data_IF_833821740409
#
_entry.id   IF_833821740409
#
_cell.length_a   1.000
_cell.length_b   1.000
_cell.length_c   1.000
_cell.angle_alpha   90.00
_cell.angle_beta   90.00
_cell.angle_gamma   90.00
#
_symmetry.space_group_name_H-M   'P 1'
#
loop_
_entity.id
_entity.type
_entity.pdbx_description
1 polymer ?
#
# COMPACT_ATOMS: atom_id res chain seq x y z
N UNK A 1 49.57 -23.70 0.27
CA UNK A 1 49.37 -23.09 1.52
C UNK A 1 48.89 -21.45 2.00
N UNK A 2 48.06 -20.96 1.67
CA UNK A 2 48.33 -19.03 2.10
C UNK A 2 46.87 -18.88 2.89
N UNK A 3 47.06 -18.95 4.28
CA UNK A 3 45.54 -18.18 4.94
C UNK A 3 46.26 -17.03 4.65
N UNK A 4 44.59 -16.37 4.09
CA UNK A 4 44.24 -15.06 4.21
C UNK A 4 43.60 -14.71 5.73
N UNK A 5 43.80 -14.16 6.19
CA UNK A 5 43.27 -13.05 7.27
C UNK A 5 42.25 -12.30 7.05
N UNK A 6 40.81 -12.15 7.96
CA UNK A 6 39.92 -11.74 7.34
C UNK A 6 40.12 -10.17 7.84
N UNK A 7 39.88 -8.88 6.46
CA UNK A 7 40.36 -7.58 7.09
C UNK A 7 39.27 -6.99 8.15
N UNK A 8 40.15 -6.49 8.82
CA UNK A 8 38.94 -5.18 9.87
C UNK A 8 38.53 -4.29 9.51
N UNK A 9 38.10 -4.10 7.79
CA UNK A 9 37.12 -3.30 7.80
C UNK A 9 35.63 -3.21 7.86
N UNK A 10 34.85 -4.14 7.81
CA UNK A 10 34.19 -4.99 8.26
C UNK A 10 33.30 -4.36 9.28
N UNK A 11 34.10 -3.53 11.08
CA UNK A 11 33.88 -3.52 12.42
C UNK A 11 33.21 -2.24 12.14
N UNK A 12 33.89 -1.25 11.12
CA UNK A 12 34.17 0.11 11.51
C UNK A 12 32.71 0.34 11.01
N UNK A 13 32.59 -0.09 9.69
CA UNK A 13 31.09 0.52 9.56
C UNK A 13 29.99 0.33 10.02
N UNK A 14 29.96 -1.11 10.82
CA UNK A 14 28.61 -1.59 11.27
C UNK A 14 28.82 -0.41 13.04
N UNK A 15 30.01 0.21 13.55
CA UNK A 15 29.86 0.59 14.37
C UNK A 15 29.60 2.50 13.74
N UNK A 16 29.99 2.70 12.92
CA UNK A 16 29.23 4.12 12.31
C UNK A 16 27.66 4.35 12.11
N UNK A 17 27.28 3.18 11.54
CA UNK A 17 25.86 2.94 11.57
C UNK A 17 25.31 3.01 12.66
N UNK A 18 25.73 2.37 13.67
CA UNK A 18 24.74 2.09 15.13
C UNK A 18 25.14 3.88 15.62
N UNK A 19 25.82 4.33 15.35
CA UNK A 19 26.45 5.72 16.02
C UNK A 19 25.05 6.90 15.25
N UNK A 20 25.18 6.54 13.77
CA UNK A 20 23.91 7.57 13.16
C UNK A 20 22.60 7.14 13.55
N UNK A 21 22.44 5.62 13.55
CA UNK A 21 20.56 5.61 13.66
C UNK A 21 20.30 5.80 15.55
N UNK A 22 21.81 5.94 16.48
CA UNK A 22 21.46 5.82 17.45
C UNK A 22 21.36 8.17 17.86
N UNK A 23 21.91 8.36 17.11
CA UNK A 23 21.89 9.97 16.57
C UNK A 23 20.13 10.64 16.49
N UNK A 24 20.06 9.78 15.51
CA UNK A 24 18.77 9.83 14.74
C UNK A 24 17.44 9.66 15.33
N UNK A 25 17.81 8.61 16.59
CA UNK A 25 16.81 8.47 17.62
C UNK A 25 16.47 9.29 18.61
N UNK A 26 17.88 10.17 19.08
CA UNK A 26 18.27 11.08 20.22
C UNK A 26 17.65 12.49 19.61
N UNK A 27 17.37 12.46 18.33
CA UNK A 27 16.97 13.30 17.67
C UNK A 27 15.59 14.00 17.66
N UNK A 28 14.85 12.10 17.38
CA UNK A 28 13.42 12.85 16.81
C UNK A 28 12.68 12.26 18.60
N UNK A 29 13.43 11.21 19.40
CA UNK A 29 13.27 11.87 20.96
C UNK A 29 13.27 13.21 21.43
N UNK A 30 14.16 14.27 21.09
CA UNK A 30 14.41 15.25 21.88
C UNK A 30 13.21 16.29 20.71
N UNK A 31 13.00 15.98 19.80
CA UNK A 31 11.24 16.60 19.07
C UNK A 31 10.18 16.19 19.33
N UNK A 32 10.19 14.81 19.98
CA UNK A 32 8.93 14.59 20.53
C UNK A 32 8.46 15.37 22.12
N UNK A 33 9.25 15.70 22.84
CA UNK A 33 9.38 15.95 23.94
C UNK A 33 8.54 17.00 24.29
N UNK A 34 8.22 18.21 23.43
CA UNK A 34 7.29 19.24 23.34
C UNK A 34 5.58 19.02 22.98
N UNK A 35 5.19 18.23 22.08
CA UNK A 35 4.47 17.60 21.38
C UNK A 35 3.66 15.99 21.80
N UNK A 36 4.34 15.13 22.05
CA UNK A 36 3.82 14.26 22.41
C UNK A 36 4.41 13.32 23.57
N UNK A 37 3.17 12.35 24.33
CA UNK A 37 4.04 11.72 25.47
C UNK A 37 4.48 10.43 25.31
N UNK A 38 5.41 9.95 26.25
CA UNK A 38 6.67 9.16 26.05
C UNK A 38 6.16 7.85 25.36
N UNK A 39 4.65 7.82 25.78
CA UNK A 39 4.46 6.25 25.47
C UNK A 39 3.68 6.44 23.76
N UNK A 40 3.41 7.47 23.42
CA UNK A 40 3.16 7.51 21.85
C UNK A 40 4.62 7.65 20.95
N UNK A 41 5.35 8.46 21.89
CA UNK A 41 6.58 7.69 20.94
C UNK A 41 7.53 6.58 20.82
N UNK A 42 7.18 5.88 22.34
CA UNK A 42 7.54 4.20 22.05
C UNK A 42 6.67 3.77 20.94
N UNK A 43 5.55 4.06 20.84
CA UNK A 43 4.86 2.97 19.79
C UNK A 43 5.30 3.74 18.52
N UNK A 44 5.31 5.14 17.96
CA UNK A 44 5.61 5.19 16.64
C UNK A 44 7.23 4.69 16.75
N UNK A 45 8.30 4.21 17.94
CA UNK A 45 9.65 3.75 17.28
C UNK A 45 9.46 2.23 17.17
N UNK A 46 8.38 1.66 17.84
CA UNK A 46 8.26 0.33 17.76
C UNK A 46 7.80 -0.18 16.47
N UNK A 47 6.51 0.59 16.06
CA UNK A 47 6.56 0.44 14.14
C UNK A 47 7.63 0.49 13.29
N UNK A 48 8.16 1.77 13.68
CA UNK A 48 9.55 2.08 12.54
C UNK A 48 10.40 0.63 12.72
N UNK A 49 10.64 0.39 13.99
CA UNK A 49 11.27 -1.00 13.83
C UNK A 49 11.16 -2.50 13.23
N UNK A 50 9.95 -2.39 12.80
CA UNK A 50 9.43 -3.87 12.10
C UNK A 50 9.53 -3.60 10.54
N UNK A 51 9.91 -2.81 10.40
CA UNK A 51 10.37 -2.19 8.80
C UNK A 51 11.54 -2.85 8.00
N UNK A 52 11.77 -3.83 8.08
CA UNK A 52 12.91 -4.37 7.05
C UNK A 52 12.45 -5.19 6.13
N UNK A 53 12.34 -4.78 4.53
CA UNK A 53 11.89 -6.06 3.63
C UNK A 53 10.40 -5.93 3.01
N UNK A 54 10.30 -5.13 2.16
CA UNK A 54 9.06 -4.51 1.45
C UNK A 54 9.09 -5.09 0.12
N UNK A 55 7.93 -5.24 -0.57
CA UNK A 55 7.15 -5.61 -2.05
C UNK A 55 6.30 -6.22 -1.99
N UNK A 56 5.41 -6.03 -1.85
CA UNK A 56 3.83 -6.53 -2.22
C UNK A 56 2.87 -5.41 -2.34
N UNK A 57 1.74 -5.88 -3.90
CA UNK A 57 1.04 -5.22 -4.17
C UNK A 57 -0.12 -5.47 -4.57
N UNK A 58 -1.19 -5.36 -3.52
CA UNK A 58 -2.26 -5.54 -2.97
C UNK A 58 -3.00 -4.50 -2.98
N UNK A 59 -4.20 -3.85 -3.56
CA UNK A 59 -4.69 -2.34 -3.72
C UNK A 59 -5.40 -2.44 -2.71
N UNK A 60 -5.44 -1.22 -1.77
CA UNK A 60 -6.31 -1.02 -0.82
C UNK A 60 -6.77 0.43 -1.10
N UNK A 61 -7.48 -0.02 -2.28
CA UNK A 61 -8.19 1.00 -2.97
C UNK A 61 -9.59 2.06 -1.48
N UNK A 62 -9.80 1.37 -1.20
CA UNK A 62 -10.53 1.62 0.21
C UNK A 62 -10.39 1.88 0.69
N UNK A 63 -9.08 2.86 1.10
CA UNK A 63 -8.66 3.61 1.80
C UNK A 63 -8.78 4.88 0.91
N UNK A 64 -8.17 5.06 -0.08
CA UNK A 64 -8.21 5.75 -0.91
C UNK A 64 -9.45 6.82 -1.34
N UNK A 65 -10.71 5.72 -1.35
CA UNK A 65 -12.01 6.37 -1.82
C UNK A 65 -13.03 6.77 -0.18
N UNK A 66 -12.80 6.70 0.78
CA UNK A 66 -13.27 6.63 2.07
C UNK A 66 -14.02 8.04 2.28
N UNK A 67 -13.53 8.96 1.57
CA UNK A 67 -13.77 10.24 1.27
C UNK A 67 -14.27 10.94 0.54
N UNK A 68 -15.67 10.96 -0.13
CA UNK A 68 -16.06 12.09 -1.14
C UNK A 68 -16.86 12.62 -0.47
N UNK A 69 -16.23 14.07 -1.25
CA UNK A 69 -17.40 15.35 -0.42
C UNK A 69 -18.62 15.25 -1.69
N UNK A 70 -20.14 15.10 -0.96
CA UNK A 70 -21.04 15.54 -2.00
C UNK A 70 -21.17 16.35 -2.73
N UNK A 71 -20.17 17.43 -2.03
CA UNK A 71 -20.84 19.31 -2.79
C UNK A 71 -20.20 19.31 -3.97
N UNK A 72 -18.43 18.70 -3.68
CA UNK A 72 -17.46 18.85 -5.08
C UNK A 72 -17.79 17.83 -5.96
N UNK A 73 -18.20 18.74 -6.97
CA UNK A 73 -18.16 17.62 -8.87
C UNK A 73 -16.91 17.30 -8.96
N UNK A 74 -15.70 17.45 -8.50
CA UNK A 74 -14.17 17.13 -8.83
C UNK A 74 -13.72 17.42 -7.18
N UNK A 75 -12.71 15.93 -7.22
CA UNK A 75 -12.02 16.06 -5.97
C UNK A 75 -11.05 14.96 -6.51
N UNK A 76 -9.69 15.46 -5.75
CA UNK A 76 -9.00 14.44 -5.69
C UNK A 76 -7.71 14.69 -4.76
N UNK A 77 -6.57 13.77 -4.75
CA UNK A 77 -5.71 13.96 -3.91
C UNK A 77 -4.31 13.34 -4.71
N UNK A 78 -2.68 13.73 -4.47
CA UNK A 78 -1.71 13.60 -4.69
C UNK A 78 -0.89 12.79 -3.68
N UNK A 79 0.25 12.21 -3.40
CA UNK A 79 0.32 11.60 -2.40
C UNK A 79 1.87 11.61 -2.96
N UNK A 80 2.82 12.40 -3.18
CA UNK A 80 4.27 11.73 -3.47
C UNK A 80 5.01 11.45 -2.52
N UNK A 81 6.07 10.39 -2.65
CA UNK A 81 6.35 9.70 -1.39
C UNK A 81 8.22 9.59 -1.86
N UNK A 82 9.18 9.89 -1.09
CA UNK A 82 10.35 9.50 -1.56
C UNK A 82 10.89 8.84 -1.13
N UNK A 83 11.53 7.23 -1.20
CA UNK A 83 12.42 6.64 -0.85
C UNK A 83 14.27 6.46 -1.41
N UNK A 84 15.03 6.98 -0.86
CA UNK A 84 16.04 6.63 -1.24
C UNK A 84 16.79 5.37 -0.05
N UNK A 85 17.77 4.53 -0.88
CA UNK A 85 18.36 3.62 -0.14
C UNK A 85 19.60 3.73 -0.96
N UNK A 86 21.13 3.14 -0.10
CA UNK A 86 22.33 2.96 -0.12
C UNK A 86 22.72 1.72 -0.42
N UNK A 87 23.21 0.81 -1.00
CA UNK A 87 23.72 -0.53 -1.20
C UNK A 87 24.75 -0.21 -1.79
N UNK A 88 24.78 -1.41 -2.90
CA UNK A 88 26.00 -0.94 -3.97
C UNK A 88 25.84 -0.22 -4.58
N UNK A 89 25.44 0.42 -5.11
CA UNK A 89 24.80 1.60 -5.48
C UNK A 89 23.49 2.40 -5.37
N UNK A 90 23.43 3.91 -4.99
CA UNK A 90 21.99 4.40 -4.79
C UNK A 90 21.02 3.97 -5.82
N UNK A 91 20.02 3.72 -5.00
CA UNK A 91 18.71 3.19 -5.09
C UNK A 91 17.48 4.57 -4.63
N UNK A 92 17.35 5.50 -5.96
CA UNK A 92 16.05 6.53 -5.50
C UNK A 92 14.71 5.87 -5.84
N UNK A 93 13.91 6.32 -4.89
CA UNK A 93 12.90 5.72 -5.55
C UNK A 93 11.59 7.08 -5.76
N UNK A 94 10.70 7.08 -6.96
CA UNK A 94 10.05 8.12 -6.32
C UNK A 94 8.86 7.32 -6.78
N UNK A 95 7.81 7.63 -5.67
CA UNK A 95 6.20 6.89 -5.56
C UNK A 95 5.35 8.35 -5.78
N UNK A 96 3.86 7.88 -6.28
CA UNK A 96 3.42 9.01 -7.01
C UNK A 96 1.77 8.03 -6.62
N UNK A 97 1.24 8.16 -5.69
CA UNK A 97 -0.07 7.86 -6.01
C UNK A 97 -1.38 9.24 -5.99
N UNK A 98 -2.34 8.80 -7.31
CA UNK A 98 -3.11 10.05 -7.73
C UNK A 98 -4.24 9.35 -7.56
N UNK A 99 -5.21 10.26 -6.98
CA UNK A 99 -6.62 9.93 -6.95
C UNK A 99 -7.36 10.90 -7.08
N UNK A 100 -8.33 10.34 -8.58
CA UNK A 100 -9.01 11.57 -8.83
C UNK A 100 -10.98 10.78 -8.50
N UNK A 101 -11.34 11.71 -8.31
CA UNK A 101 -12.93 11.43 -8.61
C UNK A 101 -13.85 12.67 -9.09
N UNK A 102 -14.82 11.92 -9.86
CA UNK A 102 -16.04 12.58 -10.26
C UNK A 102 -17.50 12.49 -9.80
N UNK A 103 -17.99 13.47 -9.96
CA UNK A 103 -19.01 13.61 -8.98
C UNK A 103 -20.59 13.42 -10.03
N UNK A 104 -20.91 12.40 -10.66
CA UNK A 104 -22.40 12.53 -11.88
C UNK A 104 -23.16 12.62 -11.12
N UNK A 105 -24.43 13.69 -11.36
CA UNK A 105 -25.62 13.88 -10.41
C UNK A 105 -25.72 13.65 -9.29
N UNK A 106 -25.21 14.06 -8.18
CA UNK A 106 -24.99 13.51 -6.87
C UNK A 106 -25.38 11.47 -6.92
N UNK A 107 -25.38 10.88 -7.66
CA UNK A 107 -25.53 9.43 -7.56
C UNK A 107 -24.13 8.77 -7.85
N UNK A 108 -23.99 9.39 -9.08
CA UNK A 108 -22.85 8.08 -9.60
C UNK A 108 -21.25 8.94 -9.45
N UNK A 109 -20.46 8.04 -9.23
CA UNK A 109 -19.02 8.17 -8.88
C UNK A 109 -18.14 7.97 -10.01
N UNK A 110 -17.39 8.48 -10.83
CA UNK A 110 -15.97 7.59 -11.74
C UNK A 110 -15.32 8.10 -10.42
N UNK A 111 -14.48 7.23 -9.86
CA UNK A 111 -13.06 7.23 -9.45
C UNK A 111 -12.04 6.37 -10.41
N UNK A 112 -10.98 7.49 -10.28
CA UNK A 112 -9.66 6.90 -10.92
C UNK A 112 -8.68 6.93 -10.47
N UNK A 113 -7.40 5.62 -9.41
CA UNK A 113 -6.20 5.68 -8.62
C UNK A 113 -5.31 5.50 -9.90
N UNK A 114 -4.33 6.16 -9.60
CA UNK A 114 -3.06 5.75 -9.96
C UNK A 114 -1.87 5.93 -9.42
N UNK A 115 -1.06 4.55 -9.31
CA UNK A 115 0.34 4.39 -8.51
C UNK A 115 1.65 4.23 -9.93
N UNK A 116 2.34 5.18 -9.79
CA UNK A 116 3.38 4.48 -10.24
C UNK A 116 4.60 4.78 -9.07
N UNK A 117 5.89 4.00 -9.72
CA UNK A 117 6.89 4.15 -8.64
C UNK A 117 8.46 3.93 -9.96
N UNK A 118 8.89 4.79 -9.73
CA UNK A 118 10.10 5.08 -10.67
C UNK A 118 11.54 4.76 -9.38
N UNK A 119 12.07 3.91 -9.87
CA UNK A 119 13.28 3.68 -9.29
C UNK A 119 14.58 3.67 -9.86
N UNK A 120 15.96 4.33 -9.77
CA UNK A 120 17.04 4.31 -10.21
C UNK A 120 17.90 3.62 -9.50
N UNK A 121 18.42 2.97 -10.91
CA UNK A 121 19.65 2.10 -10.35
C UNK A 121 21.19 2.70 -10.83
N UNK A 122 22.02 3.49 -10.06
CA UNK A 122 23.00 3.74 -10.53
C UNK A 122 22.49 4.75 -11.90
N UNK A 123 22.61 5.11 -13.13
CA UNK A 123 22.36 5.78 -14.16
C UNK A 123 21.15 5.20 -14.63
N UNK A 124 20.48 4.26 -14.50
CA UNK A 124 19.29 3.90 -15.48
C UNK A 124 17.80 4.09 -14.53
N UNK A 125 17.01 4.65 -15.18
CA UNK A 125 15.78 4.98 -14.62
C UNK A 125 14.43 4.06 -14.97
N UNK A 126 14.08 3.18 -14.46
CA UNK A 126 13.28 1.93 -14.88
C UNK A 126 11.55 2.08 -13.68
N UNK A 127 10.53 2.14 -14.68
CA UNK A 127 9.58 2.11 -14.04
C UNK A 127 9.30 0.69 -13.51
N UNK A 128 9.38 0.55 -11.90
CA UNK A 128 9.48 -0.41 -10.63
C UNK A 128 8.29 -1.49 -10.80
N UNK A 129 7.11 -0.54 -10.67
CA UNK A 129 5.81 -0.95 -10.42
C UNK A 129 4.81 -0.07 -10.70
N UNK A 130 3.50 -0.28 -10.35
CA UNK A 130 2.44 0.41 -10.80
C UNK A 130 1.20 -0.06 -10.96
N UNK A 131 0.17 0.50 -10.50
CA UNK A 131 -1.26 0.15 -10.60
C UNK A 131 -2.18 1.07 -11.18
N UNK A 132 -3.09 1.03 -11.81
CA UNK A 132 -4.12 1.89 -12.53
C UNK A 132 -5.61 1.03 -11.98
N UNK A 133 -6.32 1.77 -11.27
CA UNK A 133 -7.81 1.24 -10.93
C UNK A 133 -8.77 2.29 -11.13
N UNK A 134 -9.87 1.83 -12.02
CA UNK A 134 -11.04 2.50 -12.29
C UNK A 134 -12.10 1.86 -11.88
N UNK A 135 -12.76 2.88 -11.40
CA UNK A 135 -14.34 2.25 -10.69
C UNK A 135 -15.49 2.92 -10.73
N UNK A 136 -16.25 2.54 -11.20
CA UNK A 136 -17.83 3.48 -11.40
C UNK A 136 -18.88 2.93 -9.92
N UNK A 137 -19.00 4.18 -9.61
CA UNK A 137 -20.25 4.04 -8.15
C UNK A 137 -21.30 4.40 -8.37
N UNK A 138 -22.26 3.11 -8.46
CA UNK A 138 -23.72 4.05 -8.17
C UNK A 138 -24.26 3.98 -6.46
N UNK A 139 -24.31 5.16 -6.11
CA UNK A 139 -25.16 4.90 -4.66
C UNK A 139 -26.91 4.70 -5.07
N UNK A 140 -26.89 3.15 -4.99
CA UNK A 140 -28.13 2.76 -4.45
C UNK A 140 -29.26 3.42 -3.47
N UNK A 141 -28.39 3.16 -2.19
CA UNK A 141 -29.14 3.52 -1.20
C UNK A 141 -27.88 5.15 -0.27
N UNK A 142 -28.24 5.22 0.61
CA UNK A 142 -27.46 6.04 1.67
C UNK A 142 -26.05 5.28 2.11
N UNK A 143 -26.72 3.71 2.32
CA UNK A 143 -25.70 3.00 3.14
C UNK A 143 -25.53 1.67 2.13
N UNK A 144 -25.86 2.05 0.65
CA UNK A 144 -25.49 0.47 0.20
C UNK A 144 -25.16 0.89 -1.19
N UNK A 145 -23.98 1.06 -1.81
CA UNK A 145 -23.40 1.16 -2.74
C UNK A 145 -22.73 -0.36 -3.81
N UNK A 146 -22.83 -0.40 -5.49
CA UNK A 146 -22.79 -0.97 -6.24
C UNK A 146 -21.58 -0.13 -7.35
N UNK A 147 -20.46 -1.25 -7.48
CA UNK A 147 -19.07 -0.69 -8.39
C UNK A 147 -18.82 -1.94 -8.86
N UNK A 148 -19.08 -2.13 -11.13
CA UNK A 148 -18.31 -2.16 -11.53
C UNK A 148 -16.90 -1.81 -11.71
N UNK A 149 -15.78 -1.98 -11.58
CA UNK A 149 -14.32 -1.61 -11.58
C UNK A 149 -13.40 -2.94 -12.20
N UNK A 150 -12.41 -1.90 -13.18
CA UNK A 150 -11.30 -2.68 -13.89
C UNK A 150 -9.87 -2.47 -12.58
N UNK A 151 -8.71 -2.92 -12.97
CA UNK A 151 -7.52 -2.54 -12.39
C UNK A 151 -6.40 -3.51 -13.59
N UNK A 152 -5.76 -2.63 -13.23
CA UNK A 152 -3.84 -3.01 -14.03
C UNK A 152 -2.84 -3.28 -13.31
N UNK A 153 -1.84 -4.16 -12.66
CA UNK A 153 -0.76 -3.70 -11.85
C UNK A 153 0.41 -4.42 -12.76
N UNK A 154 1.20 -4.22 -12.13
CA UNK A 154 2.88 -4.54 -12.51
C UNK A 154 3.36 -3.96 -11.38
N UNK A 155 4.18 -5.21 -11.11
CA UNK A 155 5.18 -4.96 -10.12
C UNK A 155 7.01 -5.72 -10.27
N UNK A 156 8.01 -5.24 -11.42
CA UNK A 156 8.91 -5.94 -11.85
C UNK A 156 9.49 -6.49 -10.82
N UNK A 157 10.03 -5.40 -9.36
CA UNK A 157 11.08 -5.85 -8.75
C UNK A 157 10.69 -7.16 -8.10
N UNK A 158 9.15 -7.79 -8.13
CA UNK A 158 8.59 -8.90 -7.55
C UNK A 158 8.48 -10.09 -8.61
N UNK A 159 9.13 -10.08 -10.05
CA UNK A 159 8.80 -11.00 -10.91
C UNK A 159 7.42 -10.81 -11.35
N UNK A 160 6.23 -9.51 -11.34
CA UNK A 160 5.19 -9.49 -11.59
C UNK A 160 4.95 -8.86 -12.82
N UNK A 161 5.07 -9.49 -13.91
CA UNK A 161 5.03 -8.64 -15.31
C UNK A 161 4.10 -7.91 -15.81
N UNK A 162 2.91 -8.05 -15.02
CA UNK A 162 1.19 -8.13 -15.43
C UNK A 162 0.19 -8.77 -14.79
N UNK A 163 -0.58 -7.64 -14.08
CA UNK A 163 -2.08 -8.07 -13.42
C UNK A 163 -2.99 -7.69 -14.25
N UNK A 164 -4.23 -7.74 -14.26
CA UNK A 164 -5.65 -7.13 -14.86
C UNK A 164 -6.36 -7.89 -13.92
N UNK A 165 -7.44 -7.18 -13.00
CA UNK A 165 -8.28 -8.01 -12.48
C UNK A 165 -9.82 -6.73 -12.80
N UNK A 166 -10.72 -7.53 -13.04
CA UNK A 166 -12.35 -6.93 -13.91
C UNK A 166 -13.64 -7.28 -12.83
N UNK A 167 -13.91 -6.98 -12.29
CA UNK A 167 -14.94 -7.52 -11.80
C UNK A 167 -16.14 -6.45 -11.02
N UNK A 168 -17.23 -7.11 -10.04
CA UNK A 168 -18.39 -6.23 -9.39
C UNK A 168 -18.15 -6.35 -7.65
N UNK A 169 -18.27 -5.09 -7.04
CA UNK A 169 -18.45 -4.87 -5.83
C UNK A 169 -19.45 -4.44 -5.30
N UNK A 170 -20.05 -5.01 -4.11
CA UNK A 170 -20.57 -3.81 -3.20
C UNK A 170 -20.00 -3.98 -1.97
N UNK A 171 -20.89 -2.73 -1.73
CA UNK A 171 -19.80 -1.86 -0.04
C UNK A 171 -21.75 -1.61 0.52
N UNK A 172 -21.15 -2.08 1.80
CA UNK A 172 -22.54 -1.62 2.72
C UNK A 172 -21.79 -1.14 4.02
N UNK A 173 -22.83 0.45 4.28
CA UNK A 173 -22.08 1.14 5.71
C UNK A 173 -22.95 0.92 6.62
N UNK A 174 -22.36 0.56 7.65
CA UNK A 174 -22.88 -0.25 8.69
C UNK A 174 -22.56 0.97 9.84
N UNK A 175 -21.86 1.92 9.91
CA UNK A 175 -22.12 3.24 10.88
C UNK A 175 -21.17 4.00 9.96
N UNK A 176 -22.14 5.44 10.33
CA UNK A 176 -21.56 6.80 9.35
C UNK A 176 -22.10 7.53 11.06
N UNK A 177 -20.94 8.18 11.65
CA UNK A 177 -21.12 9.16 12.61
C UNK A 177 -20.15 10.02 12.70
N UNK A 178 -20.02 11.53 13.43
CA UNK A 178 -19.10 12.20 13.26
C UNK A 178 -17.46 11.86 13.52
N UNK A 179 -17.52 10.57 14.06
CA UNK A 179 -16.16 10.11 14.07
C UNK A 179 -15.76 9.04 13.73
N UNK A 180 -16.81 8.17 13.34
CA UNK A 180 -16.80 7.05 13.14
C UNK A 180 -17.37 6.81 11.77
N UNK A 181 -16.34 5.98 10.65
CA UNK A 181 -17.31 4.90 9.35
C UNK A 181 -16.84 3.38 9.54
N UNK A 182 -17.68 3.01 9.37
CA UNK A 182 -17.73 1.34 9.43
C UNK A 182 -18.20 0.90 7.60
N UNK A 183 -17.66 0.05 6.98
CA UNK A 183 -18.02 -0.36 6.02
C UNK A 183 -17.34 -2.39 5.41
N UNK A 184 -18.31 -2.68 4.91
CA UNK A 184 -17.77 -3.90 4.32
C UNK A 184 -17.98 -4.00 3.18
N UNK A 185 -16.56 -4.33 2.27
CA UNK A 185 -17.25 -4.25 0.80
C UNK A 185 -16.99 -6.44 0.80
N UNK A 186 -18.04 -6.73 -0.30
CA UNK A 186 -17.65 -8.01 -0.90
C UNK A 186 -17.64 -8.07 -2.48
N UNK A 187 -16.64 -8.30 -3.49
CA UNK A 187 -16.61 -8.66 -4.81
C UNK A 187 -16.35 -9.95 -5.26
N UNK A 188 -16.94 -10.61 -6.50
CA UNK A 188 -16.53 -11.52 -7.12
C UNK A 188 -15.95 -10.32 -8.34
N UNK A 189 -14.84 -11.10 -9.05
CA UNK A 189 -14.10 -10.75 -9.82
C UNK A 189 -13.10 -11.67 -10.66
N UNK A 190 -12.81 -11.50 -11.81
CA UNK A 190 -12.01 -12.19 -12.57
C UNK A 190 -10.37 -11.27 -12.61
N UNK A 191 -9.25 -12.45 -12.44
CA UNK A 191 -8.03 -12.19 -12.06
C UNK A 191 -7.03 -12.66 -13.43
N UNK A 192 -6.40 -12.33 -13.79
CA UNK A 192 -5.72 -12.59 -14.59
C UNK A 192 -4.18 -12.60 -14.18
N UNK A 193 -2.86 -13.12 -14.19
CA UNK A 193 -1.82 -12.52 -13.97
C UNK A 193 -0.56 -13.36 -14.83
N UNK A 194 0.74 -12.28 -14.80
CA UNK A 194 1.62 -13.13 -15.59
C UNK A 194 2.93 -12.93 -14.49
N UNK A 195 3.33 -13.54 -14.60
CA UNK A 195 4.87 -14.02 -13.26
C UNK A 195 5.65 -14.25 -14.27
N UNK A 196 7.30 -13.60 -13.93
CA UNK A 196 8.64 -14.00 -13.86
C UNK A 196 9.19 -14.86 -13.10
N UNK A 197 9.65 -16.37 -13.62
CA UNK A 197 10.52 -16.74 -12.09
C UNK A 197 11.85 -16.10 -11.91
N UNK A 198 12.25 -15.94 -10.68
CA UNK A 198 13.58 -15.65 -9.98
C UNK A 198 14.62 -15.87 -10.69
N UNK A 199 14.28 -16.93 -10.81
CA UNK A 199 15.45 -17.78 -10.98
C UNK A 199 14.78 -19.23 -12.05
N UNK A 200 14.97 -19.01 -13.02
CA UNK A 200 14.41 -20.09 -14.52
C UNK A 200 14.49 -20.53 -13.55
N UNK A 201 14.29 -22.16 -13.73
CA UNK A 201 14.87 -23.71 -13.92
C UNK A 201 14.86 -24.01 -15.05
N UNK A 202 16.29 -24.41 -15.55
CA UNK A 202 16.91 -24.87 -16.53
C UNK A 202 15.54 -25.87 -16.96
N UNK A 203 15.33 -25.56 -18.20
CA UNK A 203 14.38 -26.34 -19.63
C UNK A 203 12.91 -25.99 -19.02
N UNK A 204 12.58 -24.86 -18.43
CA UNK A 204 11.50 -24.25 -18.14
C UNK A 204 11.04 -23.31 -18.58
N UNK A 205 9.17 -23.04 -18.71
CA UNK A 205 9.22 -21.63 -19.18
C UNK A 205 9.47 -20.53 -18.63
N UNK A 206 9.88 -19.38 -19.11
CA UNK A 206 10.39 -18.16 -17.96
C UNK A 206 9.23 -17.74 -17.60
N UNK A 207 7.93 -17.98 -17.86
CA UNK A 207 6.75 -17.09 -16.93
C UNK A 207 5.80 -18.28 -16.66
N UNK A 208 5.12 -17.92 -15.45
CA UNK A 208 3.85 -18.71 -14.84
C UNK A 208 2.59 -17.69 -14.98
N UNK A 209 1.62 -18.36 -15.31
CA UNK A 209 0.25 -17.74 -15.95
C UNK A 209 -0.82 -18.09 -14.86
N UNK A 210 -1.40 -17.31 -14.10
CA UNK A 210 -2.22 -17.68 -13.25
C UNK A 210 -3.90 -16.93 -14.47
N UNK A 211 -5.25 -17.42 -14.29
CA UNK A 211 -6.76 -16.98 -14.35
C UNK A 211 -7.35 -17.92 -13.57
N UNK A 212 -8.07 -17.09 -12.63
CA UNK A 212 -9.31 -17.38 -12.18
C UNK A 212 -10.17 -16.06 -11.54
N UNK A 213 -11.47 -16.57 -10.92
CA UNK A 213 -12.55 -16.20 -10.48
C UNK A 213 -12.16 -16.14 -9.18
N UNK A 214 -11.99 -14.82 -8.22
CA UNK A 214 -11.90 -14.73 -6.90
C UNK A 214 -12.95 -13.79 -6.61
N UNK A 215 -12.91 -14.15 -4.89
CA UNK A 215 -13.87 -13.44 -3.93
C UNK A 215 -13.11 -12.66 -3.11
N UNK A 216 -13.18 -11.58 -2.92
CA UNK A 216 -12.92 -10.28 -2.33
C UNK A 216 -13.77 -10.38 -0.89
N UNK A 217 -13.45 -9.75 0.00
CA UNK A 217 -14.02 -9.62 1.20
C UNK A 217 -13.01 -8.54 1.70
N UNK A 218 -13.89 -7.92 2.57
CA UNK A 218 -12.98 -6.49 2.76
C UNK A 218 -13.87 -5.82 4.18
N UNK A 219 -13.17 -5.04 4.97
CA UNK A 219 -13.87 -4.51 6.20
C UNK A 219 -12.90 -3.67 6.80
N UNK A 220 -13.87 -2.34 6.77
CA UNK A 220 -12.97 -0.65 6.82
C UNK A 220 -13.48 -0.35 7.73
N UNK A 221 -12.44 0.86 8.49
CA UNK A 221 -12.55 1.12 9.86
C UNK A 221 -12.29 2.91 9.75
N UNK A 222 -12.71 3.65 9.70
CA UNK A 222 -12.49 5.36 9.52
C UNK A 222 -12.72 5.81 10.92
N UNK A 223 -11.27 6.53 11.66
CA UNK A 223 -11.64 6.87 12.46
C UNK A 223 -11.11 8.25 12.67
N UNK A 224 -11.77 9.49 12.93
CA UNK A 224 -11.74 10.77 12.93
C UNK A 224 -11.41 11.44 14.31
N UNK A 225 -10.08 11.68 14.75
CA UNK A 225 -9.71 12.05 16.21
C UNK A 225 -9.24 13.67 16.50
N UNK A 226 -10.15 14.70 16.62
CA UNK A 226 -10.19 16.16 16.97
C UNK A 226 -9.68 16.51 15.62
N UNK A 227 -9.77 17.62 15.37
CA UNK A 227 -9.83 18.15 13.87
C UNK A 227 -8.63 17.75 12.97
N UNK A 228 -7.42 16.92 13.22
CA UNK A 228 -6.38 16.52 12.50
C UNK A 228 -5.98 15.50 12.03
N UNK A 229 -6.62 14.52 12.91
CA UNK A 229 -6.11 12.96 13.17
C UNK A 229 -7.12 12.14 12.41
N UNK A 230 -6.88 11.49 11.31
CA UNK A 230 -7.30 10.48 10.91
C UNK A 230 -6.54 9.07 10.69
N UNK A 231 -7.68 8.10 11.19
CA UNK A 231 -7.28 6.36 11.07
C UNK A 231 -7.59 5.63 10.20
N UNK A 232 -7.52 5.37 9.43
CA UNK A 232 -8.16 4.09 8.29
C UNK A 232 -7.56 2.73 8.39
N UNK A 233 -8.40 1.87 8.75
CA UNK A 233 -7.67 0.42 8.94
C UNK A 233 -8.74 -0.31 8.22
N UNK A 234 -7.91 -1.24 7.43
CA UNK A 234 -8.87 -1.91 6.56
C UNK A 234 -8.31 -3.60 6.49
N UNK A 235 -8.84 -4.63 6.62
CA UNK A 235 -8.83 -5.65 6.39
C UNK A 235 -9.29 -6.69 5.12
N UNK A 236 -8.13 -7.14 4.54
CA UNK A 236 -8.78 -8.27 3.37
C UNK A 236 -9.00 -9.72 3.19
N UNK A 237 -9.44 -10.16 2.57
CA UNK A 237 -10.02 -11.73 2.58
C UNK A 237 -9.95 -11.51 0.82
N UNK A 238 -9.26 -12.42 0.36
CA UNK A 238 -8.92 -12.86 -1.37
C UNK A 238 -9.46 -14.73 -1.76
N UNK A 239 -9.81 -15.36 -2.19
CA UNK A 239 -10.02 -16.23 -1.94
C UNK A 239 -10.24 -16.97 -3.73
N UNK A 240 -9.82 -17.53 -4.19
CA UNK A 240 -11.34 -18.82 -5.29
C UNK A 240 -12.00 -19.45 -4.38
N UNK A 241 -12.96 -19.12 -4.91
CA UNK A 241 -14.78 -19.85 -4.51
C UNK A 241 -14.61 -21.47 -4.73
N UNK A 242 -13.59 -21.90 -5.07
CA UNK A 242 -13.06 -23.64 -5.14
C UNK A 242 -12.45 -23.90 -4.00
N UNK A 243 -11.64 -23.35 -3.46
CA UNK A 243 -10.31 -23.60 -2.39
C UNK A 243 -10.72 -22.52 -0.91
N UNK A 244 -12.20 -21.93 -0.76
CA UNK A 244 -12.07 -21.10 0.10
C UNK A 244 -11.41 -20.72 1.42
N UNK A 245 -11.02 -21.72 1.76
CA UNK A 245 -9.92 -22.19 3.49
C UNK A 245 -8.25 -22.58 3.08
N UNK A 246 -8.06 -23.02 1.48
CA UNK A 246 -7.10 -23.79 1.23
C UNK A 246 -6.25 -22.77 0.61
N UNK A 247 -6.32 -22.01 -0.06
CA UNK A 247 -5.63 -20.80 -0.95
C UNK A 247 -5.70 -19.52 -0.60
N UNK A 248 -6.19 -18.81 0.38
CA UNK A 248 -6.52 -17.69 0.96
C UNK A 248 -5.15 -16.18 0.44
N UNK A 249 -5.41 -15.23 0.17
CA UNK A 249 -4.23 -14.53 0.49
C UNK A 249 -5.27 -13.02 1.74
N UNK A 250 -4.23 -12.59 2.55
CA UNK A 250 -5.14 -11.73 3.15
C UNK A 250 -3.93 -10.74 3.15
N UNK A 251 -4.99 -9.43 3.37
CA UNK A 251 -4.32 -8.11 3.31
C UNK A 251 -4.82 -7.18 5.03
N UNK A 252 -3.62 -6.52 5.28
CA UNK A 252 -3.71 -5.26 6.25
C UNK A 252 -3.38 -3.82 6.02
N UNK A 253 -3.74 -3.30 5.62
CA UNK A 253 -3.42 -1.65 6.19
C UNK A 253 -4.10 -0.82 7.07
N UNK A 254 -3.04 -0.52 7.36
CA UNK A 254 -3.46 1.12 8.52
C UNK A 254 -2.93 2.30 7.66
N UNK A 255 -3.44 3.15 7.85
CA UNK A 255 -3.16 4.43 7.44
C UNK A 255 -3.45 5.46 8.29
N UNK A 256 -2.33 6.62 8.69
CA UNK A 256 -2.59 7.68 9.64
C UNK A 256 -2.58 8.88 8.47
N UNK A 257 -3.52 9.60 9.24
CA UNK A 257 -3.28 11.42 8.08
C UNK A 257 -3.54 12.16 9.51
N UNK A 258 -1.81 13.13 8.95
CA UNK A 258 -1.93 14.30 9.85
C UNK A 258 -2.35 15.27 8.91
N UNK A 259 -3.63 16.55 9.32
CA UNK A 259 -4.54 17.29 8.00
C UNK A 259 -3.53 18.52 8.78
N UNK A 260 -2.61 19.26 8.35
CA UNK A 260 -2.12 20.78 8.40
C UNK A 260 -2.61 21.89 7.95
N UNK A 261 -3.36 21.74 6.72
CA UNK A 261 -4.12 22.34 6.24
C UNK A 261 -5.05 22.08 5.86
N UNK A 262 -6.51 21.94 5.27
CA UNK A 262 -7.57 21.58 4.60
C UNK A 262 -7.08 20.79 3.48
N UNK A 263 -5.87 21.25 2.59
CA UNK A 263 -5.23 20.84 0.97
C UNK A 263 -3.69 20.19 1.21
N UNK A 264 -3.22 20.59 2.46
CA UNK A 264 -2.11 19.62 2.74
C UNK A 264 -1.81 18.71 4.19
N UNK A 265 -1.54 17.59 4.15
CA UNK A 265 -1.28 16.48 5.03
C UNK A 265 -0.26 15.79 5.18
N UNK A 266 0.19 14.99 5.77
CA UNK A 266 1.28 14.10 6.35
C UNK A 266 0.44 12.73 6.54
N UNK A 267 0.75 11.88 5.49
CA UNK A 267 0.34 10.67 5.84
C UNK A 267 1.50 9.99 6.17
N UNK A 268 1.51 8.52 7.20
CA UNK A 268 2.02 7.42 7.14
C UNK A 268 1.21 5.81 7.30
N UNK A 269 1.57 5.24 6.08
CA UNK A 269 0.61 4.14 5.93
C UNK A 269 1.93 2.48 5.99
N UNK A 270 0.69 1.41 6.90
CA UNK A 270 1.61 0.17 6.98
C UNK A 270 0.88 -0.28 6.35
N UNK A 271 1.34 -1.79 5.25
CA UNK A 271 0.18 -2.56 5.16
C UNK A 271 0.87 -3.99 5.25
N UNK A 272 0.06 -4.95 5.32
CA UNK A 272 0.51 -6.63 4.91
C UNK A 272 -0.07 -7.00 4.35
N UNK A 273 0.25 -7.98 3.47
CA UNK A 273 0.06 -8.67 2.73
C UNK A 273 0.45 -10.37 3.49
N UNK A 274 -0.27 -11.43 3.16
CA UNK A 274 0.07 -12.97 3.21
C UNK A 274 -0.28 -13.54 2.36
N UNK A 275 0.58 -14.33 1.22
CA UNK A 275 -0.34 -15.24 0.37
C UNK A 275 0.35 -16.55 0.54
N UNK A 276 -0.52 -17.25 0.70
CA UNK A 276 -0.68 -18.99 1.07
C UNK A 276 -0.14 -19.24 0.06
N UNK A 277 -0.21 -18.91 -1.10
CA UNK A 277 0.25 -20.02 -2.40
C UNK A 277 0.59 -18.92 -3.61
N UNK A 278 1.79 -18.45 -3.87
CA UNK A 278 2.33 -17.48 -4.52
C UNK A 278 2.51 -18.39 -5.64
N UNK A 279 2.29 -17.88 -6.92
CA UNK A 279 2.25 -18.27 -8.34
C UNK A 279 3.49 -18.65 -8.65
N UNK A 280 4.77 -18.11 -7.75
CA UNK A 280 6.15 -18.34 -8.10
C UNK A 280 7.17 -18.62 -7.10
N UNK A 281 8.08 -19.42 -6.62
CA UNK A 281 8.41 -19.65 -5.59
C UNK A 281 9.43 -18.22 -4.62
N UNK A 282 8.10 -16.91 -4.48
CA UNK A 282 8.67 -15.86 -3.99
C UNK A 282 8.29 -16.05 -2.23
N UNK A 283 8.53 -14.78 -1.66
CA UNK A 283 8.51 -14.67 -0.02
C UNK A 283 6.72 -14.78 -0.04
N UNK A 284 6.18 -15.73 1.04
CA UNK A 284 4.30 -15.42 1.69
C UNK A 284 4.02 -14.16 2.45
N UNK A 285 4.71 -13.57 2.69
CA UNK A 285 4.88 -12.10 3.33
C UNK A 285 5.39 -11.38 3.16
N UNK A 286 4.66 -9.89 2.80
CA UNK A 286 4.97 -9.23 2.35
C UNK A 286 4.39 -7.68 3.39
N UNK A 287 5.38 -6.37 3.65
CA UNK A 287 5.29 -5.58 4.41
C UNK A 287 5.34 -4.44 3.67
N UNK A 288 4.67 -2.99 4.09
CA UNK A 288 5.49 -1.97 3.31
C UNK A 288 5.00 -1.11 4.36
N UNK A 289 5.87 -0.12 4.94
CA UNK A 289 5.15 1.11 5.43
C UNK A 289 5.96 2.70 4.75
N UNK A 290 4.96 3.28 4.41
CA UNK A 290 5.05 4.48 3.92
C UNK A 290 5.13 5.57 4.49
N UNK A 291 5.57 6.84 4.52
CA UNK A 291 5.26 8.31 5.18
C UNK A 291 5.48 9.24 3.93
N UNK A 292 4.83 10.11 3.47
CA UNK A 292 4.79 10.98 2.17
C UNK A 292 3.81 12.35 3.10
N UNK A 293 3.71 13.07 2.06
CA UNK A 293 2.76 14.42 1.75
C UNK A 293 1.99 13.63 0.91
N UNK A 294 0.15 14.72 2.11
CA UNK A 294 -1.13 14.35 0.60
C UNK A 294 -1.35 15.63 0.61
N UNK A 295 -1.73 16.08 -0.70
CA UNK A 295 -2.20 17.23 -1.00
C UNK A 295 -3.93 16.85 -1.79
N UNK A 296 -4.78 17.46 -1.41
CA UNK A 296 -5.91 17.58 -2.00
C UNK A 296 -6.41 19.01 -2.26
N UNK A 297 -7.55 19.06 -3.40
CA UNK A 297 -8.36 19.66 -3.97
C UNK A 297 -9.54 19.14 -4.75
#
# INVERSE_FOLDING_TARGET
MVQGTPTRLNTHHKEANKKVIHLLIQKVFYFCKGIVSIKQCAFLVFFMAISLHTNAQMLFSENLTINIDSTKTIQGSLQPELDFKTEKENIFTLKNTANLNLLIKKKRIINLINKLEFSTYGKDITVSGGYVHLEYRYLLHRKFEVYPYMESQWAGSRGMTFKISSGIQARYRFLESKHWLLFANTALYYEFEKWEYPTSPVGTKPHAYSRYIKHHLSFSTKYTFGPHWDIIATGIYQVRPDSYFKTPRFGAAVDLAYHITPTIGLNCAYRLIYDTTPIVPIRKNYTTVNAGINIAF
#
